data_IF_828197928569
#
_entry.id   IF_828197928569
#
_cell.length_a   1.000
_cell.length_b   1.000
_cell.length_c   1.000
_cell.angle_alpha   90.00
_cell.angle_beta   90.00
_cell.angle_gamma   90.00
#
_symmetry.space_group_name_H-M   'P 1'
#
loop_
_entity.id
_entity.type
_entity.pdbx_description
1 polymer ?
#
# COMPACT_ATOMS: atom_id res chain seq x y z
N UNK A 1 -22.54 -11.20 -3.26
CA UNK A 1 -22.30 -9.77 -2.08
C UNK A 1 -22.38 -8.56 -2.95
N UNK A 2 -22.61 -7.36 -2.10
CA UNK A 2 -23.00 -6.52 -2.42
C UNK A 2 -21.47 -5.78 -2.39
N UNK A 3 -20.96 -4.81 -3.27
CA UNK A 3 -19.92 -4.56 -3.97
C UNK A 3 -19.77 -3.34 -1.82
N UNK A 4 -18.39 -3.43 -1.56
CA UNK A 4 -18.23 -2.98 -0.79
C UNK A 4 -17.20 -1.50 -0.99
N UNK A 5 -17.96 -0.39 -1.03
CA UNK A 5 -17.42 1.05 -1.13
C UNK A 5 -15.96 1.04 -0.62
N UNK A 6 -15.30 1.29 -1.28
CA UNK A 6 -13.47 1.81 -1.42
C UNK A 6 -13.40 3.02 -1.47
N UNK A 7 -11.95 3.53 -0.52
CA UNK A 7 -11.72 5.07 -0.98
C UNK A 7 -11.10 5.24 -2.31
N UNK A 8 -10.63 4.23 -2.86
CA UNK A 8 -10.13 4.41 -4.17
C UNK A 8 -11.21 4.69 -5.25
N UNK A 9 -12.36 4.57 -5.20
CA UNK A 9 -13.76 4.87 -5.93
C UNK A 9 -13.35 6.45 -6.41
N UNK A 10 -13.74 7.12 -5.11
CA UNK A 10 -13.89 8.29 -5.10
C UNK A 10 -12.34 9.21 -5.90
N UNK A 11 -10.98 8.43 -5.95
CA UNK A 11 -10.12 8.71 -6.06
C UNK A 11 -9.72 8.38 -7.75
N UNK A 12 -10.61 7.18 -8.06
CA UNK A 12 -10.63 6.60 -9.51
C UNK A 12 -11.59 7.56 -10.14
N UNK A 13 -12.98 8.16 -9.86
CA UNK A 13 -13.58 9.52 -10.20
C UNK A 13 -12.91 10.78 -10.52
N UNK A 14 -12.26 11.25 -9.54
CA UNK A 14 -11.33 12.23 -9.46
C UNK A 14 -10.33 12.60 -10.68
N UNK A 15 -9.80 11.00 -10.98
CA UNK A 15 -9.22 10.65 -12.15
C UNK A 15 -9.86 10.86 -12.83
N UNK A 16 -10.53 10.44 -13.02
CA UNK A 16 -11.53 10.19 -14.70
C UNK A 16 -12.10 11.59 -14.98
N UNK A 17 -12.18 12.58 -13.70
CA UNK A 17 -12.74 14.05 -14.33
C UNK A 17 -11.65 14.78 -14.56
N UNK A 18 -10.38 14.61 -14.54
CA UNK A 18 -9.00 15.36 -14.78
C UNK A 18 -8.22 14.60 -16.17
N UNK A 19 -8.23 13.14 -16.13
CA UNK A 19 -7.59 12.55 -17.68
C UNK A 19 -8.28 11.61 -18.73
N UNK A 20 -8.07 11.87 -19.67
CA UNK A 20 -8.90 10.83 -20.63
C UNK A 20 -8.96 9.34 -20.04
N UNK A 21 -7.91 8.93 -19.79
CA UNK A 21 -7.89 7.01 -19.09
C UNK A 21 -6.96 7.13 -17.87
N UNK A 22 -7.54 6.22 -16.59
CA UNK A 22 -6.98 5.81 -16.16
C UNK A 22 -6.66 4.52 -15.53
N UNK A 23 -5.20 3.97 -15.65
CA UNK A 23 -4.42 2.86 -15.53
C UNK A 23 -4.61 2.39 -13.50
N UNK A 24 -5.34 1.65 -13.51
CA UNK A 24 -5.17 1.05 -11.37
C UNK A 24 -4.17 -0.40 -12.11
N UNK A 25 -2.91 -0.34 -10.79
CA UNK A 25 -2.50 -1.06 -10.77
C UNK A 25 -2.64 -1.21 -9.32
N UNK A 26 -1.41 -2.43 -8.93
CA UNK A 26 -1.53 -2.81 -7.83
C UNK A 26 -1.61 -4.51 -7.74
N UNK A 27 -1.93 -5.51 -6.60
CA UNK A 27 -1.52 -6.54 -6.31
C UNK A 27 -2.85 -7.38 -6.79
N UNK A 28 -2.62 -8.81 -7.18
CA UNK A 28 -3.44 -9.93 -7.70
C UNK A 28 -4.53 -9.60 -6.68
N UNK A 29 -5.87 -9.91 -6.78
CA UNK A 29 -6.72 -10.18 -5.52
C UNK A 29 -7.23 -8.74 -4.64
N UNK A 30 -6.86 -7.61 -5.11
CA UNK A 30 -6.84 -6.77 -3.81
C UNK A 30 -8.43 -5.52 -4.56
N UNK A 31 -8.47 -6.20 -5.62
CA UNK A 31 -10.19 -5.95 -6.31
C UNK A 31 -9.74 -4.59 -7.33
N UNK A 32 -9.10 -4.71 -8.01
CA UNK A 32 -9.14 -3.92 -9.33
C UNK A 32 -10.40 -3.60 -10.08
N UNK A 33 -10.15 -5.43 -10.78
CA UNK A 33 -11.39 -5.09 -12.25
C UNK A 33 -12.80 -4.41 -10.92
N UNK A 34 -12.76 -5.47 -10.06
CA UNK A 34 -14.14 -4.76 -9.25
C UNK A 34 -14.54 -3.16 -8.97
N UNK A 35 -13.84 -2.61 -8.99
CA UNK A 35 -13.72 -1.30 -8.64
C UNK A 35 -13.81 -0.13 -10.04
N UNK A 36 -13.08 -1.18 -10.85
CA UNK A 36 -13.27 -0.15 -12.66
C UNK A 36 -14.49 -0.75 -12.95
N UNK A 37 -14.88 -1.63 -12.87
CA UNK A 37 -16.56 -2.03 -13.18
C UNK A 37 -17.94 -1.41 -12.70
N UNK A 38 -17.28 -0.67 -11.44
CA UNK A 38 -18.70 0.47 -10.45
C UNK A 38 -18.59 1.48 -11.41
N UNK A 39 -17.43 1.85 -11.80
CA UNK A 39 -17.64 3.44 -12.91
C UNK A 39 -17.67 3.07 -14.11
N UNK A 40 -17.31 1.89 -14.67
CA UNK A 40 -17.47 1.51 -16.31
C UNK A 40 -18.96 1.63 -16.77
N UNK A 41 -19.10 1.59 -17.71
CA UNK A 41 -20.28 2.12 -18.60
C UNK A 41 -20.29 0.36 -19.93
N UNK A 42 -19.16 0.10 -19.82
CA UNK A 42 -18.69 -0.75 -20.64
C UNK A 42 -17.48 -1.71 -20.45
N UNK A 43 -17.12 -2.72 -20.65
CA UNK A 43 -16.19 -3.65 -20.46
C UNK A 43 -15.62 -5.03 -21.76
N UNK A 44 -14.41 -4.41 -21.67
CA UNK A 44 -13.74 -5.43 -22.71
C UNK A 44 -12.45 -6.49 -21.29
N UNK A 45 -12.79 -7.36 -21.33
CA UNK A 45 -12.15 -8.34 -20.59
C UNK A 45 -11.48 -9.56 -21.73
N UNK A 46 -9.47 -9.17 -21.34
CA UNK A 46 -8.76 -9.81 -22.16
C UNK A 46 -8.58 -11.41 -21.78
N UNK A 47 -9.24 -11.47 -20.51
CA UNK A 47 -8.97 -12.67 -20.41
C UNK A 47 -10.58 -13.67 -20.36
N UNK A 48 -11.52 -13.28 -20.48
CA UNK A 48 -12.62 -13.67 -20.72
C UNK A 48 -12.33 -15.05 -22.29
N UNK A 49 -12.51 -16.25 -21.60
CA UNK A 49 -11.73 -17.20 -22.75
C UNK A 49 -12.85 -17.68 -24.11
N UNK A 50 -14.12 -17.30 -23.95
CA UNK A 50 -15.03 -17.25 -24.98
C UNK A 50 -14.86 -16.06 -26.37
N UNK A 51 -13.92 -15.02 -25.68
CA UNK A 51 -14.14 -14.03 -26.55
C UNK A 51 -12.36 -13.61 -26.73
N UNK A 52 -11.39 -13.88 -25.66
CA UNK A 52 -10.28 -13.88 -25.58
C UNK A 52 -9.82 -13.65 -27.62
N UNK A 53 -9.63 -15.12 -28.14
CA UNK A 53 -9.10 -14.77 -29.40
C UNK A 53 -9.31 -13.36 -30.43
N UNK A 54 -10.34 -13.38 -30.11
CA UNK A 54 -11.50 -12.61 -30.96
C UNK A 54 -10.93 -11.07 -30.66
N UNK A 55 -10.82 -10.83 -29.18
CA UNK A 55 -9.93 -9.69 -28.54
C UNK A 55 -9.20 -9.42 -28.93
N UNK A 56 -7.88 -10.27 -28.77
CA UNK A 56 -6.37 -10.44 -29.22
C UNK A 56 -6.37 -10.20 -30.21
N UNK A 57 -6.84 -10.67 -31.19
CA UNK A 57 -6.47 -10.69 -32.79
C UNK A 57 -7.24 -9.10 -33.20
N UNK A 58 -7.89 -8.66 -32.90
CA UNK A 58 -8.82 -7.29 -32.80
C UNK A 58 -7.45 -6.51 -32.63
N UNK A 59 -7.45 -6.87 -31.06
CA UNK A 59 -6.40 -5.64 -30.61
C UNK A 59 -4.75 -5.36 -31.46
N UNK A 60 -4.69 -6.97 -32.14
CA UNK A 60 -3.62 -7.07 -33.07
C UNK A 60 -3.26 -6.28 -34.39
N UNK A 61 -4.79 -5.90 -34.95
CA UNK A 61 -5.24 -5.57 -36.15
C UNK A 61 -5.35 -4.34 -36.10
N UNK A 62 -6.79 -4.22 -35.29
CA UNK A 62 -7.52 -3.34 -35.56
C UNK A 62 -7.63 -2.51 -34.05
N UNK A 63 -7.07 -2.38 -33.01
CA UNK A 63 -7.32 -2.19 -31.66
C UNK A 63 -8.34 -0.68 -31.53
N UNK A 64 -8.37 -0.06 -32.56
CA UNK A 64 -9.16 1.25 -32.21
C UNK A 64 -10.76 0.55 -32.61
N UNK A 65 -11.19 -0.22 -33.14
CA UNK A 65 -12.51 -1.22 -32.93
C UNK A 65 -12.50 -1.79 -31.75
N UNK A 66 -11.62 -1.77 -30.83
CA UNK A 66 -12.13 -2.13 -29.42
C UNK A 66 -12.30 -1.10 -28.63
N UNK A 67 -12.38 0.17 -28.94
CA UNK A 67 -12.68 1.54 -28.59
C UNK A 67 -14.24 1.77 -28.48
N UNK A 68 -14.55 1.57 -29.64
CA UNK A 68 -16.06 1.67 -29.71
C UNK A 68 -16.81 1.17 -28.43
N UNK A 69 -17.80 2.00 -27.89
CA UNK A 69 -18.88 1.57 -26.93
C UNK A 69 -18.76 2.76 -25.73
N UNK A 70 -20.01 2.45 -24.93
CA UNK A 70 -20.11 2.99 -24.38
C UNK A 70 -19.17 3.42 -23.08
N UNK A 71 -18.85 4.93 -22.69
CA UNK A 71 -17.54 5.77 -22.00
C UNK A 71 -18.38 5.99 -20.32
N UNK A 72 -16.90 5.63 -19.74
CA UNK A 72 -16.64 5.12 -19.39
C UNK A 72 -15.65 3.62 -19.67
N UNK A 73 -15.09 3.67 -20.53
CA UNK A 73 -14.84 2.01 -21.28
C UNK A 73 -13.75 1.36 -20.49
N UNK A 74 -13.56 -0.13 -19.56
CA UNK A 74 -12.48 -0.98 -18.98
C UNK A 74 -12.24 -1.85 -20.04
N UNK A 75 -10.85 -1.71 -19.69
CA UNK A 75 -9.77 -2.70 -20.89
C UNK A 75 -8.93 -3.83 -19.31
N UNK A 76 -10.21 -4.60 -18.64
CA UNK A 76 -9.30 -5.60 -17.84
C UNK A 76 -8.33 -6.27 -18.28
N UNK A 77 -7.21 -6.38 -17.69
CA UNK A 77 -5.49 -6.80 -18.14
C UNK A 77 -5.07 -6.39 -19.18
N UNK A 78 -4.85 -5.02 -19.28
CA UNK A 78 -5.03 -4.96 -20.67
C UNK A 78 -3.20 -4.82 -21.42
N UNK A 79 -2.43 -5.42 -20.35
CA UNK A 79 -1.41 -5.78 -20.44
C UNK A 79 -1.05 -7.42 -21.92
N UNK A 80 -2.01 -8.10 -21.74
CA UNK A 80 -2.54 -9.23 -22.85
C UNK A 80 -2.75 -8.61 -24.21
N UNK A 81 -2.90 -7.42 -24.11
CA UNK A 81 -3.31 -6.93 -25.68
C UNK A 81 -2.61 -5.17 -25.59
N UNK A 82 -1.23 -4.97 -25.75
CA UNK A 82 -0.09 -3.56 -25.71
C UNK A 82 -0.58 -3.02 -26.49
N UNK A 83 -0.97 -3.35 -27.71
CA UNK A 83 -1.08 -2.20 -28.58
C UNK A 83 -2.77 -1.81 -28.46
N UNK A 84 -3.53 -1.66 -27.18
CA UNK A 84 -4.24 -0.84 -27.07
C UNK A 84 -4.41 0.12 -26.42
N UNK A 85 -2.99 0.32 -25.73
CA UNK A 85 -2.34 1.56 -25.34
C UNK A 85 -2.03 2.59 -25.64
N UNK A 86 -2.04 2.58 -27.43
CA UNK A 86 -1.51 3.48 -28.23
C UNK A 86 -2.97 3.79 -28.68
N UNK A 87 -3.60 3.09 -29.11
CA UNK A 87 -5.23 3.19 -29.86
C UNK A 87 -5.79 4.09 -28.23
N UNK A 88 -6.10 3.74 -27.38
CA UNK A 88 -6.17 4.65 -26.29
C UNK A 88 -5.35 6.13 -26.17
N UNK A 89 -3.90 6.01 -26.13
CA UNK A 89 -3.56 7.33 -26.11
C UNK A 89 -3.90 8.24 -27.22
N UNK A 90 -4.08 7.38 -28.37
CA UNK A 90 -4.40 8.10 -29.70
C UNK A 90 -5.92 9.04 -29.22
N UNK A 91 -6.99 8.12 -29.19
CA UNK A 91 -8.48 8.69 -29.11
C UNK A 91 -8.55 9.61 -28.12
N UNK A 92 -7.87 9.62 -26.74
CA UNK A 92 -7.68 10.57 -25.96
C UNK A 92 -7.06 11.62 -26.73
N UNK A 93 -6.11 12.19 -27.49
CA UNK A 93 -5.34 13.03 -28.07
C UNK A 93 -6.44 13.25 -29.31
N UNK A 94 -7.61 12.62 -29.86
CA UNK A 94 -8.18 13.06 -31.12
C UNK A 94 -9.79 13.47 -30.12
N UNK A 95 -10.11 12.92 -29.23
CA UNK A 95 -11.58 13.43 -28.79
C UNK A 95 -11.62 14.37 -27.76
N UNK A 96 -9.79 14.72 -27.11
CA UNK A 96 -9.82 15.87 -26.27
C UNK A 96 -10.73 15.92 -24.82
N UNK A 97 -11.18 14.70 -24.46
CA UNK A 97 -12.03 14.21 -23.46
C UNK A 97 -11.58 13.61 -22.62
N UNK A 98 -12.03 14.35 -20.83
CA UNK A 98 -11.69 13.24 -19.64
C UNK A 98 -12.85 12.13 -19.63
N UNK A 99 -12.28 10.70 -18.89
CA UNK A 99 -12.88 10.01 -18.42
C UNK A 99 -14.08 8.95 -19.73
N UNK A 100 -12.68 8.71 -20.61
CA UNK A 100 -12.95 7.93 -21.28
C UNK A 100 -12.66 6.58 -21.51
N UNK A 101 -11.55 6.02 -20.94
CA UNK A 101 -11.03 4.91 -20.35
C UNK A 101 -10.36 4.70 -18.88
N UNK A 102 -10.94 3.00 -18.35
CA UNK A 102 -10.06 3.00 -17.30
C UNK A 102 -9.32 1.15 -18.14
N UNK A 103 -8.34 1.77 -17.25
CA UNK A 103 -7.49 -0.01 -17.68
C UNK A 103 -6.95 -0.55 -16.24
N UNK A 104 -6.94 -1.70 -16.20
CA UNK A 104 -6.31 -2.30 -15.14
C UNK A 104 -5.21 -3.96 -15.26
N UNK A 105 -4.09 -3.48 -14.62
CA UNK A 105 -3.54 -4.32 -14.53
C UNK A 105 -2.70 -4.92 -13.14
N UNK A 106 -2.43 -6.38 -13.04
CA UNK A 106 -1.88 -6.71 -12.00
C UNK A 106 -0.69 -7.11 -11.90
N UNK A 107 0.28 -6.74 -12.46
CA UNK A 107 1.86 -6.91 -12.92
C UNK A 107 2.15 -5.75 -13.89
N UNK A 108 3.14 -5.08 -13.59
CA UNK A 108 4.36 -4.39 -14.18
C UNK A 108 5.08 -4.97 -15.30
N UNK A 109 4.31 -6.01 -15.85
CA UNK A 109 5.32 -6.33 -17.49
C UNK A 109 5.91 -5.57 -17.73
N UNK A 110 7.04 -5.87 -18.83
CA UNK A 110 7.51 -5.02 -19.44
C UNK A 110 7.18 -5.39 -20.84
N UNK A 111 5.94 -4.46 -20.85
CA UNK A 111 5.02 -4.21 -22.11
C UNK A 111 6.22 -2.99 -23.00
N UNK A 112 6.24 -3.46 -23.72
CA UNK A 112 6.78 -2.51 -25.15
C UNK A 112 5.69 -1.74 -25.13
N UNK A 113 5.32 -0.57 -24.74
CA UNK A 113 4.51 0.37 -25.22
C UNK A 113 5.17 1.31 -26.42
N UNK A 114 5.14 1.61 -27.53
CA UNK A 114 5.89 2.66 -28.22
C UNK A 114 6.04 4.30 -27.74
N UNK A 115 5.07 4.18 -26.87
CA UNK A 115 5.08 5.63 -26.45
C UNK A 115 4.44 5.76 -25.09
N UNK A 116 5.15 6.97 -24.13
CA UNK A 116 3.87 6.71 -22.99
C UNK A 116 2.80 7.66 -22.98
N UNK A 117 2.44 7.23 -21.84
CA UNK A 117 1.08 8.08 -21.41
C UNK A 117 0.46 8.98 -20.86
N UNK A 118 1.68 9.60 -20.89
CA UNK A 118 1.71 10.97 -20.39
C UNK A 118 0.77 11.97 -20.56
N UNK A 119 0.38 12.43 -19.55
CA UNK A 119 -1.08 13.41 -19.68
C UNK A 119 -2.20 12.80 -19.93
N UNK A 120 -1.95 11.99 -20.80
CA UNK A 120 -3.33 11.26 -21.46
C UNK A 120 -3.78 9.89 -20.46
N UNK A 121 -2.81 8.98 -19.58
CA UNK A 121 -3.12 8.21 -18.78
C UNK A 121 -2.58 8.38 -17.56
N UNK A 122 -3.16 8.69 -16.54
CA UNK A 122 -3.44 8.61 -14.80
C UNK A 122 -2.65 7.20 -14.67
N UNK A 123 -1.95 6.92 -13.51
CA UNK A 123 -2.12 5.59 -12.95
C UNK A 123 -2.45 5.99 -11.67
N UNK A 124 -3.42 4.99 -10.96
CA UNK A 124 -3.74 4.81 -9.98
C UNK A 124 -3.18 3.56 -8.97
N UNK A 125 -2.64 3.37 -7.82
CA UNK A 125 -2.01 2.12 -6.99
C UNK A 125 -3.03 1.46 -6.10
N UNK A 126 -3.92 0.37 -6.31
CA UNK A 126 -5.13 0.36 -5.51
C UNK A 126 -4.42 -0.68 -4.22
N UNK A 127 -4.16 -0.94 -3.00
CA UNK A 127 -4.54 -1.70 -1.93
C UNK A 127 -5.27 -2.88 -1.84
N UNK A 128 -4.78 -3.78 -0.91
CA UNK A 128 -5.90 -4.78 -0.47
C UNK A 128 -6.88 -3.52 0.76
N UNK A 129 -8.00 -4.37 1.30
CA UNK A 129 -8.90 -3.34 2.34
C UNK A 129 -8.42 -2.60 3.35
N UNK A 130 -8.40 -1.55 4.17
CA UNK A 130 -8.51 -1.00 5.10
C UNK A 130 -8.82 -1.33 5.97
N UNK A 131 -9.16 -1.05 7.22
CA UNK A 131 -10.07 -2.06 8.61
C UNK A 131 -11.24 -1.09 7.75
N UNK A 132 -10.97 0.41 8.00
CA UNK A 132 -12.58 1.01 7.50
C UNK A 132 -13.37 0.58 6.34
N UNK A 133 -12.46 0.18 5.06
CA UNK A 133 -13.49 -0.54 3.81
C UNK A 133 -13.85 -2.04 4.65
N UNK A 134 -13.16 -2.63 5.29
CA UNK A 134 -13.50 -3.78 5.36
C UNK A 134 -14.64 -3.96 6.85
N UNK A 135 -15.02 -2.34 7.71
CA UNK A 135 -15.84 -2.52 8.46
C UNK A 135 -15.80 -2.89 9.83
N UNK A 136 -14.47 -3.24 10.32
CA UNK A 136 -13.51 -2.94 11.03
C UNK A 136 -12.88 -1.78 12.06
N UNK A 137 -12.54 -0.85 11.43
CA UNK A 137 -12.72 0.86 12.22
C UNK A 137 -14.47 0.78 11.68
N UNK A 138 -14.80 1.79 13.17
CA UNK A 138 -15.69 2.75 13.00
C UNK A 138 -15.96 4.09 12.37
N UNK A 139 -14.82 4.39 12.37
CA UNK A 139 -14.52 5.51 11.39
C UNK A 139 -14.91 6.79 11.90
N UNK A 140 -14.54 6.35 13.32
CA UNK A 140 -14.94 8.16 14.15
C UNK A 140 -13.93 9.06 14.20
N UNK A 141 -13.10 8.74 13.20
CA UNK A 141 -11.90 9.85 13.45
C UNK A 141 -11.51 10.00 11.71
N UNK A 142 -11.61 10.95 11.33
CA UNK A 142 -11.06 10.93 9.78
C UNK A 142 -9.87 11.76 10.20
N UNK A 143 -8.55 11.28 9.68
CA UNK A 143 -7.37 11.94 9.29
C UNK A 143 -6.83 12.92 8.51
N UNK A 144 -8.30 13.16 7.76
CA UNK A 144 -8.27 14.52 6.42
C UNK A 144 -8.84 15.65 7.97
N UNK A 145 -9.96 15.64 8.69
CA UNK A 145 -10.43 16.28 9.38
C UNK A 145 -9.39 16.19 10.70
N UNK A 146 -8.30 15.50 11.27
CA UNK A 146 -7.32 15.76 12.22
C UNK A 146 -5.96 16.75 11.38
N UNK A 147 -5.92 16.94 10.05
CA UNK A 147 -4.94 17.77 9.32
C UNK A 147 -5.87 19.19 9.53
N UNK A 148 -6.58 19.30 9.14
CA UNK A 148 -7.92 20.46 8.80
C UNK A 148 -7.98 21.17 9.66
N UNK A 149 -8.58 20.76 11.07
CA UNK A 149 -9.47 21.17 12.42
C UNK A 149 -8.53 20.22 13.40
N UNK A 150 -7.59 19.84 14.17
CA UNK A 150 -6.94 19.34 14.99
C UNK A 150 -7.69 19.57 15.94
N UNK A 151 -8.10 20.34 16.62
CA UNK A 151 -9.16 21.06 17.52
C UNK A 151 -10.35 20.28 17.64
N UNK A 152 -10.96 20.05 16.75
CA UNK A 152 -12.12 19.44 16.72
C UNK A 152 -12.33 17.48 17.73
N UNK A 153 -11.16 17.26 17.57
CA UNK A 153 -10.74 15.96 17.89
C UNK A 153 -10.98 15.90 19.16
N UNK A 154 -12.04 15.16 19.96
CA UNK A 154 -12.68 14.98 21.10
C UNK A 154 -12.47 13.91 22.56
N UNK A 155 -11.99 13.09 21.30
CA UNK A 155 -11.83 11.32 21.66
C UNK A 155 -12.44 10.23 20.74
N UNK A 156 -12.42 9.82 21.00
CA UNK A 156 -12.75 8.13 20.11
C UNK A 156 -12.61 7.09 20.92
N UNK A 157 -13.83 5.94 20.76
CA UNK A 157 -13.77 4.73 21.17
C UNK A 157 -13.81 3.70 20.20
N UNK A 158 -12.48 2.70 19.84
CA UNK A 158 -12.66 1.80 18.92
C UNK A 158 -13.47 0.64 19.97
N UNK A 159 -14.45 -0.19 18.74
CA UNK A 159 -14.91 -2.04 19.25
C UNK A 159 -14.25 -2.32 19.21
N UNK A 160 -12.97 -2.84 18.12
CA UNK A 160 -12.00 -3.59 17.34
C UNK A 160 -11.05 -3.75 18.95
N UNK A 161 -11.87 -5.26 19.16
CA UNK A 161 -10.55 -6.17 20.07
C UNK A 161 -9.59 -6.16 20.08
N UNK A 162 -8.49 -6.84 20.22
CA UNK A 162 -6.95 -6.90 20.12
C UNK A 162 -7.04 -8.26 19.46
N UNK A 163 -7.77 -9.54 19.60
CA UNK A 163 -8.45 -10.58 19.28
C UNK A 163 -8.93 -10.52 17.87
N UNK A 164 -9.92 -9.39 17.39
CA UNK A 164 -10.24 -9.24 15.85
C UNK A 164 -8.91 -8.40 15.08
N UNK A 165 -8.46 -7.51 15.81
CA UNK A 165 -7.29 -7.34 15.36
C UNK A 165 -6.34 -8.09 14.96
N UNK A 166 -6.09 -9.36 15.86
CA UNK A 166 -4.50 -9.83 15.37
C UNK A 166 -5.51 -10.48 13.83
N UNK A 167 -6.55 -11.04 14.17
CA UNK A 167 -7.12 -11.89 13.11
C UNK A 167 -7.05 -11.37 11.90
N UNK A 168 -7.75 -9.75 11.99
CA UNK A 168 -7.39 -9.09 10.26
C UNK A 168 -5.68 -8.84 10.09
N UNK A 169 -4.94 -9.36 10.73
CA UNK A 169 -3.56 -9.02 10.90
C UNK A 169 -3.38 -10.08 10.02
N UNK A 170 -3.65 -11.77 10.42
CA UNK A 170 -3.58 -12.52 9.78
C UNK A 170 -4.37 -13.29 8.46
N UNK A 171 -5.70 -12.29 8.20
CA UNK A 171 -6.53 -12.16 7.33
C UNK A 171 -6.06 -11.74 6.11
N UNK A 172 -5.69 -10.49 6.45
CA UNK A 172 -5.48 -9.43 5.39
C UNK A 172 -6.50 -8.68 4.99
N UNK A 173 -6.31 -7.85 3.84
CA UNK A 173 -7.65 -6.84 3.48
C UNK A 173 -7.56 -7.72 2.12
N UNK A 174 -7.32 -8.68 1.90
CA UNK A 174 -7.96 -9.10 0.52
C UNK A 174 -9.92 -9.13 0.66
N UNK A 175 -10.11 -9.11 -0.46
CA UNK A 175 -11.56 -8.94 -0.96
C UNK A 175 -12.51 -10.75 -0.81
N UNK A 176 -11.56 -11.52 -1.13
CA UNK A 176 -11.92 -12.79 -1.13
C UNK A 176 -12.22 -13.34 0.35
N UNK A 177 -12.16 -12.85 0.85
CA UNK A 177 -11.82 -13.33 2.78
C UNK A 177 -13.01 -12.81 3.20
N UNK A 178 -13.89 -12.00 2.37
CA UNK A 178 -15.04 -11.36 2.71
C UNK A 178 -16.22 -12.11 2.37
N UNK A 179 -15.97 -12.49 1.14
CA UNK A 179 -16.92 -14.03 0.56
C UNK A 179 -17.48 -15.21 1.58
N UNK A 180 -15.98 -15.48 2.18
CA UNK A 180 -16.13 -16.88 3.01
C UNK A 180 -17.03 -16.70 4.64
N UNK A 181 -17.65 -17.54 4.62
CA UNK A 181 -18.48 -17.76 6.04
C UNK A 181 -17.59 -18.62 7.15
N UNK A 182 -16.86 -19.01 6.84
CA UNK A 182 -15.90 -19.76 7.59
C UNK A 182 -14.87 -18.95 7.87
N UNK A 183 -14.63 -18.55 9.28
CA UNK A 183 -13.56 -17.50 9.62
C UNK A 183 -12.22 -18.61 9.59
N UNK A 184 -11.99 -19.90 10.13
CA UNK A 184 -10.65 -20.46 9.57
C UNK A 184 -10.52 -20.41 8.01
N UNK A 185 -10.98 -20.55 7.60
CA UNK A 185 -10.81 -20.58 6.09
C UNK A 185 -10.52 -19.14 5.41
N UNK A 186 -10.99 -18.22 5.58
CA UNK A 186 -10.53 -16.39 5.10
C UNK A 186 -8.77 -16.62 6.01
N UNK A 187 -8.25 -17.37 6.35
CA UNK A 187 -6.75 -17.44 6.75
C UNK A 187 -6.56 -18.37 5.34
N UNK A 188 -6.98 -19.20 4.99
CA UNK A 188 -6.11 -19.85 4.08
C UNK A 188 -5.96 -18.90 2.56
N UNK A 189 -6.40 -18.13 2.68
CA UNK A 189 -6.23 -17.32 1.49
C UNK A 189 -4.72 -16.38 1.54
N UNK A 190 -4.29 -16.00 2.42
CA UNK A 190 -3.54 -15.38 2.50
C UNK A 190 -1.85 -16.39 2.09
N UNK A 191 -2.42 -17.73 2.35
CA UNK A 191 -1.37 -18.73 2.39
C UNK A 191 -1.65 -19.42 0.66
N UNK A 192 -2.72 -19.24 0.50
CA UNK A 192 -3.01 -19.43 -1.41
C UNK A 192 -2.41 -18.31 -2.21
N UNK A 193 -2.41 -17.32 -1.79
CA UNK A 193 -1.64 -15.86 -2.68
C UNK A 193 -0.19 -16.27 -2.45
N UNK A 194 0.46 -16.34 -1.18
CA UNK A 194 1.43 -16.75 -1.32
C UNK A 194 1.94 -17.93 -1.85
N UNK A 195 1.12 -18.93 -2.04
CA UNK A 195 2.00 -20.30 -2.49
C UNK A 195 1.50 -19.84 -4.31
N UNK A 196 0.39 -19.21 -4.89
CA UNK A 196 0.65 -18.49 -6.40
C UNK A 196 1.62 -17.70 -6.71
N UNK A 197 1.89 -16.46 -5.50
CA UNK A 197 3.03 -15.97 -6.32
C UNK A 197 4.50 -16.45 -6.84
N UNK A 198 4.71 -17.61 -5.35
CA UNK A 198 5.81 -18.39 -5.22
C UNK A 198 6.19 -19.30 -6.98
N UNK A 199 4.59 -20.13 -7.14
CA UNK A 199 4.70 -21.14 -8.27
C UNK A 199 4.18 -20.59 -9.70
N UNK A 200 3.57 -19.12 -9.94
CA UNK A 200 3.04 -19.28 -10.80
C UNK A 200 3.64 -17.88 -11.25
N UNK A 201 3.06 -16.84 -10.51
CA UNK A 201 3.03 -15.17 -10.61
C UNK A 201 4.33 -14.48 -10.37
N UNK A 202 5.62 -14.70 -10.22
CA UNK A 202 6.91 -14.28 -10.14
C UNK A 202 7.51 -15.08 -11.52
N UNK A 203 7.14 -15.88 -12.18
CA UNK A 203 7.76 -16.11 -13.22
C UNK A 203 6.37 -15.91 -14.50
N UNK A 204 5.51 -15.28 -14.16
CA UNK A 204 4.53 -14.58 -15.71
C UNK A 204 5.04 -13.27 -15.54
N UNK A 205 6.05 -12.41 -15.32
CA UNK A 205 6.29 -10.98 -15.51
C UNK A 205 7.07 -10.61 -16.35
N UNK A 206 7.80 -11.86 -17.02
CA UNK A 206 9.16 -11.48 -17.81
C UNK A 206 9.56 -12.87 -18.20
N UNK A 207 8.28 -13.94 -18.29
CA UNK A 207 9.28 -15.03 -19.23
C UNK A 207 10.22 -15.96 -18.49
N UNK A 208 10.89 -15.47 -16.94
CA UNK A 208 11.95 -15.53 -16.76
C UNK A 208 11.45 -16.79 -15.95
N UNK A 209 11.76 -18.30 -15.70
CA UNK A 209 11.12 -19.33 -15.16
C UNK A 209 12.11 -19.17 -13.85
N UNK A 210 11.14 -18.92 -12.81
CA UNK A 210 11.83 -18.79 -11.11
C UNK A 210 11.64 -19.64 -10.47
N UNK A 211 12.32 -20.26 -9.19
CA UNK A 211 12.41 -21.24 -8.41
C UNK A 211 11.53 -20.88 -7.34
N UNK A 212 10.27 -21.51 -7.22
CA UNK A 212 9.58 -21.20 -5.89
C UNK A 212 10.20 -21.17 -4.74
N UNK A 213 11.22 -22.43 -4.48
CA UNK A 213 11.91 -22.59 -3.06
C UNK A 213 12.63 -21.44 -2.86
N UNK A 214 13.24 -20.16 -4.19
CA UNK A 214 13.79 -19.36 -3.24
C UNK A 214 13.28 -18.22 -3.49
N UNK A 215 12.20 -18.38 -4.23
CA UNK A 215 10.92 -16.76 -4.01
C UNK A 215 10.22 -17.31 -2.31
N UNK A 216 10.31 -18.17 -1.57
CA UNK A 216 9.35 -18.51 -0.60
C UNK A 216 10.85 -17.97 0.25
N UNK A 217 12.07 -18.31 0.36
CA UNK A 217 13.15 -18.27 1.22
C UNK A 217 13.35 -16.55 1.21
N UNK A 218 12.88 -15.70 0.05
CA UNK A 218 13.12 -14.10 0.40
C UNK A 218 11.73 -13.70 1.00
N UNK A 219 10.75 -14.23 0.84
CA UNK A 219 9.00 -13.89 1.34
C UNK A 219 10.05 -13.85 2.78
N UNK A 220 9.93 -15.06 3.03
CA UNK A 220 10.33 -15.74 4.63
C UNK A 220 11.13 -14.15 5.36
N UNK A 221 12.64 -14.13 4.53
CA UNK A 221 13.48 -13.24 4.77
C UNK A 221 13.06 -12.30 5.18
N UNK A 222 11.91 -11.44 4.50
CA UNK A 222 11.54 -10.08 4.18
C UNK A 222 10.54 -9.73 5.28
N UNK A 223 9.35 -11.46 5.62
CA UNK A 223 8.81 -11.07 6.42
C UNK A 223 8.96 -11.04 8.01
N UNK A 224 10.20 -12.08 8.10
CA UNK A 224 11.35 -11.70 9.71
C UNK A 224 11.98 -10.41 9.68
N UNK A 225 12.05 -9.86 8.66
CA UNK A 225 12.58 -8.56 8.80
C UNK A 225 11.38 -6.94 8.52
N UNK A 226 10.18 -7.52 9.01
CA UNK A 226 9.02 -6.67 8.39
C UNK A 226 9.32 -5.43 9.33
N UNK A 227 8.94 -4.11 8.51
CA UNK A 227 9.04 -3.14 9.25
C UNK A 227 10.42 -2.18 10.14
N UNK A 228 11.36 -2.88 9.39
CA UNK A 228 12.90 -2.83 9.98
C UNK A 228 14.02 -2.11 9.44
N UNK A 229 15.04 -1.69 9.28
CA UNK A 229 15.83 -0.84 8.54
C UNK A 229 16.65 -2.09 8.26
N UNK A 230 16.51 -3.11 8.10
CA UNK A 230 17.46 -4.56 7.51
C UNK A 230 17.88 -3.85 5.92
N UNK A 231 19.13 -4.28 6.03
CA UNK A 231 20.15 -4.22 4.97
C UNK A 231 19.83 -5.39 3.99
N UNK A 232 19.51 -5.40 2.57
CA UNK A 232 20.07 -5.92 1.27
C UNK A 232 20.90 -7.44 2.01
N UNK A 233 21.98 -6.86 2.48
CA UNK A 233 23.04 -7.76 2.46
C UNK A 233 22.87 -9.11 3.72
N UNK A 234 21.78 -8.71 5.02
CA UNK A 234 21.02 -9.70 5.51
C UNK A 234 20.09 -10.55 5.04
N UNK A 235 19.43 -10.01 4.38
CA UNK A 235 18.24 -10.69 3.48
C UNK A 235 19.48 -11.60 2.52
N UNK A 236 20.49 -10.83 2.39
CA UNK A 236 21.20 -12.33 0.92
C UNK A 236 21.86 -12.97 2.55
N UNK A 237 22.04 -13.06 3.31
CA UNK A 237 22.78 -14.08 3.94
C UNK A 237 21.83 -15.22 4.23
N UNK A 238 20.71 -14.28 4.46
CA UNK A 238 19.53 -15.23 5.39
C UNK A 238 18.96 -16.12 3.95
N UNK A 239 19.03 -15.72 2.64
CA UNK A 239 18.62 -17.01 1.49
C UNK A 239 19.68 -17.52 1.30
N UNK A 240 20.86 -17.45 1.37
CA UNK A 240 21.76 -17.88 0.93
C UNK A 240 22.24 -19.08 1.98
N UNK A 241 21.95 -19.25 3.23
CA UNK A 241 21.57 -20.15 4.34
C UNK A 241 20.93 -21.52 3.81
N UNK A 242 20.21 -21.12 3.21
CA UNK A 242 19.41 -22.39 2.59
C UNK A 242 19.38 -22.41 1.34
N UNK A 243 20.00 -21.56 0.17
CA UNK A 243 19.92 -21.62 -1.25
C UNK A 243 21.51 -21.31 -1.60
N UNK A 244 21.24 -21.77 -2.83
CA UNK A 244 22.67 -21.76 -3.37
C UNK A 244 22.07 -20.44 -4.90
N UNK A 245 22.44 -19.43 -4.17
CA UNK A 245 21.85 -18.37 -5.12
C UNK A 245 22.85 -16.92 -5.17
N UNK A 246 23.54 -16.87 -6.41
CA UNK A 246 24.27 -15.15 -6.17
C UNK A 246 23.30 -13.80 -5.65
N UNK A 247 24.25 -13.09 -5.46
CA UNK A 247 23.10 -12.03 -4.32
C UNK A 247 22.85 -11.04 -5.54
N UNK A 248 22.92 -11.26 -7.09
CA UNK A 248 22.31 -10.60 -8.53
C UNK A 248 21.18 -11.63 -8.51
N UNK A 249 21.26 -12.75 -8.17
CA UNK A 249 19.69 -13.57 -8.59
C UNK A 249 18.41 -13.33 -7.51
N UNK A 250 19.26 -12.97 -6.06
CA UNK A 250 18.09 -12.48 -5.20
C UNK A 250 17.66 -11.09 -5.34
N UNK A 251 18.36 -10.63 -5.58
CA UNK A 251 18.22 -9.32 -6.39
C UNK A 251 17.01 -9.11 -7.69
N UNK A 252 17.10 -9.92 -8.57
CA UNK A 252 16.56 -9.81 -9.18
C UNK A 252 15.19 -10.48 -8.99
N UNK A 253 14.69 -11.34 -8.42
CA UNK A 253 14.19 -11.98 -7.57
C UNK A 253 12.88 -10.49 -6.90
N UNK A 254 13.67 -9.85 -5.86
CA UNK A 254 13.25 -9.00 -5.57
C UNK A 254 12.26 -7.78 -6.21
N UNK A 255 13.18 -7.34 -6.72
CA UNK A 255 12.81 -6.60 -7.90
C UNK A 255 11.31 -7.02 -9.22
N UNK A 256 11.46 -8.56 -8.89
CA UNK A 256 10.20 -9.16 -9.77
C UNK A 256 9.00 -8.86 -8.14
N UNK A 257 9.12 -9.40 -7.09
CA UNK A 257 8.31 -9.25 -6.30
C UNK A 257 7.91 -7.93 -5.67
N UNK A 258 8.83 -6.78 -6.07
CA UNK A 258 8.54 -5.25 -6.06
C UNK A 258 6.88 -5.17 -7.70
N UNK A 259 7.47 -5.44 -8.73
CA UNK A 259 6.93 -5.21 -9.46
C UNK A 259 5.25 -6.10 -10.12
N UNK A 260 5.26 -7.38 -8.66
CA UNK A 260 4.14 -7.87 -8.66
C UNK A 260 3.31 -7.00 -7.78
N UNK A 261 3.95 -5.95 -7.09
CA UNK A 261 3.32 -4.59 -5.89
C UNK A 261 3.14 -5.96 -4.34
N UNK A 262 4.17 -7.10 -4.25
CA UNK A 262 4.11 -7.82 -2.79
C UNK A 262 4.98 -7.06 -2.35
N UNK A 263 6.15 -6.54 -2.69
CA UNK A 263 7.46 -5.75 -1.81
C UNK A 263 6.84 -4.64 -1.68
N UNK A 264 6.55 -3.88 -0.58
CA UNK A 264 6.66 -2.33 -0.88
C UNK A 264 7.53 -1.50 0.28
N UNK A 265 8.65 -1.39 0.17
CA UNK A 265 9.58 -0.85 1.01
C UNK A 265 9.04 0.61 1.28
N UNK A 266 9.33 1.03 2.59
CA UNK A 266 9.20 2.52 3.01
C UNK A 266 10.62 3.29 2.92
N UNK A 267 10.59 4.50 2.19
CA UNK A 267 11.37 5.24 1.76
C UNK A 267 11.66 6.42 3.23
N UNK A 268 13.00 6.63 3.53
CA UNK A 268 13.25 7.84 4.94
C UNK A 268 12.81 9.08 4.10
N UNK A 269 12.20 9.29 5.34
CA UNK A 269 11.97 11.38 5.17
C UNK A 269 12.66 12.09 5.95
N UNK A 270 13.19 13.53 5.91
CA UNK A 270 13.69 14.38 6.64
C UNK A 270 13.20 15.50 6.57
N UNK A 271 12.99 16.20 7.73
CA UNK A 271 12.25 17.99 7.55
C UNK A 271 12.89 18.87 6.63
N UNK A 272 14.30 18.57 6.27
CA UNK A 272 14.82 19.40 4.96
C UNK A 272 14.96 18.89 4.18
N UNK A 273 14.05 19.31 2.95
CA UNK A 273 14.00 18.61 1.55
C UNK A 273 15.28 18.55 0.79
N UNK A 274 16.46 19.27 0.89
CA UNK A 274 17.67 19.29 0.00
C UNK A 274 18.68 18.63 1.24
N UNK A 275 18.01 17.52 1.92
CA UNK A 275 19.34 17.19 3.28
C UNK A 275 19.58 15.66 2.25
N UNK A 276 20.86 15.63 2.08
CA UNK A 276 21.42 14.48 1.89
C UNK A 276 21.27 13.32 2.38
N UNK A 277 21.00 13.10 3.83
CA UNK A 277 20.82 12.61 4.91
C UNK A 277 19.69 11.44 4.08
N UNK A 278 18.61 12.07 4.13
CA UNK A 278 17.52 11.53 3.38
C UNK A 278 17.19 10.55 2.25
N UNK A 279 18.15 11.08 1.48
CA UNK A 279 18.42 10.41 0.51
C UNK A 279 19.67 9.37 0.58
N UNK A 280 20.41 8.85 1.74
CA UNK A 280 21.63 7.87 1.82
C UNK A 280 20.93 7.08 2.88
N UNK A 281 20.32 7.61 3.55
CA UNK A 281 19.30 6.80 4.55
C UNK A 281 18.66 5.06 4.03
N UNK A 282 18.70 3.83 4.51
CA UNK A 282 18.60 2.71 3.67
C UNK A 282 16.74 2.83 3.86
N UNK A 283 16.06 1.77 3.28
CA UNK A 283 14.54 1.71 3.00
C UNK A 283 14.40 0.72 4.21
N UNK A 284 12.94 1.07 4.89
CA UNK A 284 12.54 0.65 5.63
C UNK A 284 11.34 -1.08 5.00
N UNK A 285 11.73 -2.14 5.73
CA UNK A 285 11.50 -3.13 4.91
C UNK A 285 9.97 -3.45 4.72
N UNK A 286 9.05 -3.55 4.28
CA UNK A 286 7.84 -4.04 3.96
C UNK A 286 7.33 -4.57 3.04
N UNK A 287 5.50 -5.12 3.31
CA UNK A 287 4.80 -5.86 2.40
C UNK A 287 3.79 -5.18 2.15
N UNK A 288 2.88 -5.32 0.97
CA UNK A 288 1.83 -4.75 0.89
C UNK A 288 0.56 -4.79 1.82
N UNK A 289 0.78 -5.88 2.22
CA UNK A 289 0.16 -6.18 3.38
C UNK A 289 0.46 -7.32 4.33
N UNK A 290 0.11 -7.36 5.88
CA UNK A 290 0.99 -7.71 6.58
C UNK A 290 0.61 -9.82 6.44
N UNK A 291 -0.37 -9.48 6.15
CA UNK A 291 -1.05 -10.94 6.24
C UNK A 291 -0.08 -12.27 4.90
N UNK A 292 0.77 -11.34 3.90
CA UNK A 292 1.87 -12.04 3.27
C UNK A 292 3.02 -12.45 4.00
N UNK A 293 3.17 -11.67 4.85
CA UNK A 293 4.22 -12.15 6.08
C UNK A 293 3.61 -13.08 7.17
N UNK A 294 2.83 -12.88 7.97
CA UNK A 294 1.96 -14.52 8.64
C UNK A 294 2.19 -15.18 7.53
N UNK A 295 1.55 -15.72 6.88
CA UNK A 295 1.70 -16.64 5.43
C UNK A 295 2.96 -17.50 5.24
N UNK A 296 4.17 -16.49 4.79
CA UNK A 296 4.94 -16.42 4.60
C UNK A 296 6.20 -16.90 5.84
N UNK A 297 6.16 -16.89 7.04
CA UNK A 297 6.23 -17.19 8.28
C UNK A 297 5.93 -18.66 8.73
N UNK A 298 4.44 -19.00 7.68
CA UNK A 298 4.15 -20.28 8.85
C UNK A 298 3.04 -19.93 9.34
N UNK A 299 2.72 -19.02 10.17
CA UNK A 299 2.61 -18.90 11.89
C UNK A 299 0.73 -18.66 11.86
N UNK A 300 0.08 -18.58 12.64
CA UNK A 300 -1.49 -18.38 13.04
C UNK A 300 -1.90 -17.21 13.94
N UNK A 301 -2.74 -17.04 14.06
CA UNK A 301 -3.40 -15.98 14.85
C UNK A 301 -2.96 -16.35 16.78
N UNK A 302 -2.98 -17.58 16.47
CA UNK A 302 -2.73 -18.13 18.13
C UNK A 302 -1.11 -18.18 18.93
N UNK A 303 0.21 -18.01 17.47
CA UNK A 303 1.15 -17.87 17.72
C UNK A 303 1.61 -16.84 18.41
N UNK A 304 0.80 -15.28 18.26
CA UNK A 304 0.69 -13.76 18.90
C UNK A 304 0.11 -13.96 19.95
N UNK A 305 -0.09 -15.11 21.06
CA UNK A 305 -0.39 -15.39 22.15
C UNK A 305 0.71 -15.52 23.30
N UNK A 306 2.26 -15.23 22.29
CA UNK A 306 3.36 -15.70 23.31
C UNK A 306 4.18 -14.70 22.24
N UNK A 307 4.18 -14.30 21.10
CA UNK A 307 5.60 -13.36 20.38
C UNK A 307 4.51 -11.92 20.62
N UNK A 308 4.37 -11.15 20.91
CA UNK A 308 4.08 -9.51 20.86
C UNK A 308 4.81 -8.71 20.55
N UNK A 309 6.28 -9.10 20.35
CA UNK A 309 7.03 -8.38 19.32
C UNK A 309 7.30 -8.71 17.69
N UNK A 310 6.92 -9.89 17.31
CA UNK A 310 6.31 -9.93 15.98
C UNK A 310 4.85 -9.28 15.56
N UNK A 311 4.28 -9.28 16.32
CA UNK A 311 2.85 -8.63 16.17
C UNK A 311 2.71 -7.27 16.28
N UNK A 312 4.08 -6.49 16.85
CA UNK A 312 4.00 -5.05 17.07
C UNK A 312 4.56 -4.84 15.48
N UNK A 313 5.76 -5.87 15.42
CA UNK A 313 5.79 -5.16 13.63
C UNK A 313 5.21 -5.33 12.42
N UNK A 314 4.00 -6.44 12.50
CA UNK A 314 2.85 -7.08 11.73
C UNK A 314 1.78 -5.72 11.75
N UNK A 315 1.75 -4.97 12.77
CA UNK A 315 0.31 -3.96 13.34
C UNK A 315 1.42 -2.77 12.78
N UNK A 316 2.40 -2.53 12.77
CA UNK A 316 3.24 -1.30 12.17
C UNK A 316 3.09 -1.34 10.65
N UNK A 317 3.03 -3.04 9.88
CA UNK A 317 2.65 -2.86 8.77
C UNK A 317 1.38 -2.96 8.25
N UNK A 318 0.06 -2.92 9.16
CA UNK A 318 -1.06 -2.92 8.94
C UNK A 318 -1.55 -1.22 9.17
N UNK A 319 -0.91 -0.65 10.28
CA UNK A 319 -1.05 0.80 10.51
C UNK A 319 -0.59 1.60 9.18
N UNK A 320 0.64 1.18 8.11
CA UNK A 320 1.21 1.92 7.13
C UNK A 320 0.39 1.42 5.92
N UNK A 321 0.05 0.17 5.57
CA UNK A 321 -1.42 -0.38 4.71
C UNK A 321 -2.24 0.77 4.87
N UNK A 322 -3.16 0.83 5.58
CA UNK A 322 -4.25 1.62 6.29
C UNK A 322 -4.35 3.10 6.03
N UNK A 323 -2.80 3.83 6.45
CA UNK A 323 -2.52 5.60 6.58
C UNK A 323 -2.26 5.48 4.93
N UNK A 324 -1.71 4.65 4.22
CA UNK A 324 -1.53 5.02 2.48
C UNK A 324 -2.78 5.02 1.89
N UNK A 325 -3.84 4.33 2.19
CA UNK A 325 -5.33 4.32 2.41
C UNK A 325 -6.18 5.53 2.32
N UNK A 326 -5.87 5.79 3.28
CA UNK A 326 -7.08 6.75 4.30
C UNK A 326 -6.37 8.23 3.78
N UNK A 327 -4.93 8.62 3.40
CA UNK A 327 -4.17 9.99 3.08
C UNK A 327 -4.27 10.00 1.47
N UNK A 328 -4.80 8.65 0.72
CA UNK A 328 -4.76 8.75 -0.56
C UNK A 328 -5.51 9.85 -1.41
N UNK A 329 -6.77 10.53 -0.67
CA UNK A 329 -7.12 11.94 -1.46
C UNK A 329 -6.61 12.95 -1.28
N UNK A 330 -5.91 13.16 0.07
CA UNK A 330 -5.15 14.48 0.65
C UNK A 330 -3.57 14.15 -0.25
N UNK A 331 -3.31 13.19 -1.15
CA UNK A 331 -1.94 13.00 -1.70
C UNK A 331 -0.84 12.49 -0.92
N UNK A 332 -1.04 12.37 0.38
CA UNK A 332 -0.17 11.97 1.41
C UNK A 332 0.43 10.96 1.22
N UNK A 333 1.52 10.64 1.26
CA UNK A 333 3.28 9.63 1.26
C UNK A 333 3.18 9.52 2.79
N UNK A 334 3.57 7.96 2.86
CA UNK A 334 3.79 7.71 3.90
C UNK A 334 5.61 7.38 3.71
N UNK A 335 6.34 7.91 4.84
CA UNK A 335 7.86 7.56 4.73
C UNK A 335 8.10 7.26 6.16
N UNK A 336 9.60 7.28 6.51
CA UNK A 336 10.15 7.28 8.45
C UNK A 336 10.98 7.81 8.49
N UNK A 337 11.18 8.23 9.83
CA UNK A 337 12.37 9.14 9.79
C UNK A 337 13.14 8.55 11.00
N UNK A 338 14.79 8.25 10.81
CA UNK A 338 15.52 7.56 11.79
C UNK A 338 16.70 9.10 11.69
N UNK A 339 17.23 9.17 12.70
CA UNK A 339 18.64 9.56 12.69
C UNK A 339 20.06 9.12 13.31
N UNK A 340 21.03 9.42 13.01
CA UNK A 340 21.84 9.02 13.43
C UNK A 340 21.84 8.50 14.77
N UNK A 341 21.60 9.33 16.09
CA UNK A 341 21.32 9.15 16.93
C UNK A 341 20.57 7.98 17.92
N UNK A 342 20.11 7.57 16.80
CA UNK A 342 19.12 6.06 17.10
C UNK A 342 17.56 7.11 17.01
N UNK A 343 17.13 7.78 17.32
CA UNK A 343 15.76 8.69 17.29
C UNK A 343 15.13 8.82 16.65
N UNK A 344 14.06 7.81 16.13
CA UNK A 344 13.30 7.54 15.27
C UNK A 344 12.00 8.07 15.38
N UNK A 345 10.69 8.36 14.50
CA UNK A 345 9.12 7.97 14.18
C UNK A 345 9.35 6.75 13.24
N UNK A 346 8.42 6.08 14.07
CA UNK A 346 7.60 4.73 13.00
C UNK A 346 7.39 4.86 11.56
N UNK A 347 6.71 6.13 11.13
CA UNK A 347 6.14 6.74 10.29
C UNK A 347 6.19 8.28 10.12
N UNK A 348 6.35 8.55 9.10
CA UNK A 348 6.33 10.27 8.53
C UNK A 348 4.76 10.39 7.52
N UNK A 349 3.78 10.68 7.70
CA UNK A 349 2.97 10.97 6.75
C UNK A 349 2.68 12.45 6.32
N UNK A 350 3.65 12.17 5.18
CA UNK A 350 3.66 14.09 4.89
C UNK A 350 2.81 14.20 3.60
N UNK A 351 1.76 15.93 3.28
CA UNK A 351 1.23 16.11 2.29
C UNK A 351 1.92 16.89 1.17
N UNK A 352 1.67 17.01 0.10
CA UNK A 352 1.68 17.84 -0.75
C UNK A 352 2.24 19.27 -0.71
N UNK A 353 1.19 19.96 0.25
CA UNK A 353 0.75 21.44 0.68
C UNK A 353 1.61 21.65 1.53
N UNK A 354 3.04 20.64 2.24
CA UNK A 354 4.19 20.77 3.23
C UNK A 354 3.72 20.65 4.45
N UNK A 355 2.24 20.20 5.06
CA UNK A 355 2.17 19.56 6.42
C UNK A 355 2.37 18.23 6.10
N UNK A 356 2.30 17.23 7.65
CA UNK A 356 2.96 16.37 8.09
C UNK A 356 2.67 16.00 9.09
N UNK A 357 2.28 14.53 9.56
CA UNK A 357 2.50 14.09 10.78
C UNK A 357 3.32 13.48 11.63
N UNK A 358 4.19 13.11 12.88
CA UNK A 358 5.27 12.25 13.39
C UNK A 358 3.55 10.89 13.61
N UNK A 359 4.61 9.88 13.41
CA UNK A 359 3.88 8.62 14.09
C UNK A 359 4.41 7.71 14.84
N UNK A 360 3.90 7.00 15.64
CA UNK A 360 4.59 6.01 16.25
C UNK A 360 3.32 5.33 16.03
N UNK A 361 4.20 3.45 16.45
CA UNK A 361 2.79 2.12 16.49
C UNK A 361 3.13 1.64 17.12
N UNK A 362 1.95 1.66 18.70
CA UNK A 362 2.16 0.91 19.55
C UNK A 362 1.23 0.79 19.78
N UNK A 363 1.43 -0.91 19.79
CA UNK A 363 0.35 -2.13 20.11
C UNK A 363 -0.76 -1.79 21.77
N UNK A 364 0.06 -1.59 22.36
CA UNK A 364 -0.48 -1.62 23.54
C UNK A 364 -0.24 -0.62 24.65
N UNK A 365 -0.99 0.13 25.97
CA UNK A 365 -1.25 0.67 26.30
C UNK A 365 0.10 1.57 27.19
N UNK A 366 0.86 0.40 27.49
CA UNK A 366 2.20 0.82 28.41
C UNK A 366 3.31 1.14 27.65
N UNK A 367 3.46 1.55 26.04
CA UNK A 367 4.54 1.87 25.38
C UNK A 367 3.82 3.40 25.13
N UNK A 368 2.57 3.89 25.00
CA UNK A 368 2.04 5.28 24.61
C UNK A 368 3.25 6.18 25.38
N UNK A 369 3.46 6.24 26.22
CA UNK A 369 4.83 7.47 27.09
C UNK A 369 5.78 7.70 25.98
N UNK A 370 6.56 6.49 25.28
CA UNK A 370 8.05 6.16 24.89
C UNK A 370 7.25 6.67 23.66
N UNK A 371 6.61 6.23 23.08
CA UNK A 371 5.87 6.88 21.72
C UNK A 371 6.01 8.65 21.23
N UNK A 372 5.07 8.86 22.53
CA UNK A 372 4.47 10.05 22.46
C UNK A 372 5.91 11.53 22.95
N UNK A 373 7.25 10.40 23.82
CA UNK A 373 7.93 11.38 24.37
C UNK A 373 8.80 11.25 22.54
N UNK A 374 9.26 10.00 21.93
CA UNK A 374 10.31 10.17 20.85
C UNK A 374 9.74 11.17 19.88
N UNK A 375 8.00 11.70 19.61
CA UNK A 375 7.61 12.27 18.86
C UNK A 375 7.74 13.90 19.27
N UNK A 376 7.82 13.82 20.51
CA UNK A 376 8.27 15.33 21.04
C UNK A 376 9.30 16.07 21.19
N UNK A 377 10.66 14.84 21.39
CA UNK A 377 11.79 14.79 20.74
C UNK A 377 12.05 15.48 20.01
N UNK A 378 11.61 14.98 18.89
CA UNK A 378 11.91 15.19 17.47
C UNK A 378 11.56 16.65 17.14
N UNK A 379 10.17 16.61 17.46
CA UNK A 379 9.53 18.35 17.43
C UNK A 379 10.19 19.62 18.11
N UNK A 380 10.96 19.37 19.28
CA UNK A 380 11.87 19.46 20.27
C UNK A 380 13.20 20.07 19.57
N UNK A 381 14.05 19.02 18.42
CA UNK A 381 14.98 19.49 18.17
C UNK A 381 14.94 20.00 16.68
N UNK A 382 13.43 20.11 16.02
CA UNK A 382 13.60 21.06 14.84
C UNK A 382 13.54 22.52 15.15
N UNK A 383 12.85 22.59 16.87
CA UNK A 383 12.71 24.14 17.58
C UNK A 383 14.05 24.52 17.62
N UNK A 384 15.01 23.86 18.53
CA UNK A 384 16.14 24.16 18.55
C UNK A 384 17.44 24.32 17.49
N UNK A 385 16.63 23.53 16.00
CA UNK A 385 17.51 23.86 14.93
C UNK A 385 17.37 25.31 14.74
N UNK A 386 15.89 25.51 14.62
CA UNK A 386 15.20 26.98 13.61
C UNK A 386 15.53 28.20 14.31
N UNK A 387 15.43 28.07 16.12
CA UNK A 387 16.47 28.91 16.90
C UNK A 387 17.56 29.49 16.41
N UNK A 388 18.63 28.52 15.87
CA UNK A 388 19.63 28.55 15.05
C UNK A 388 20.37 29.24 13.99
N UNK A 389 19.44 28.24 12.94
CA UNK A 389 18.65 28.79 11.46
C UNK A 389 17.87 29.38 11.26
N UNK A 390 17.77 30.86 10.78
CA UNK A 390 17.28 31.84 10.59
C UNK A 390 16.65 32.02 9.21
N UNK A 391 17.33 31.65 8.37
CA UNK A 391 17.32 31.70 6.84
C UNK A 391 16.27 30.75 5.83
N UNK A 392 16.29 29.87 6.44
CA UNK A 392 15.62 28.60 5.95
C UNK A 392 15.18 27.84 7.18
N UNK A 393 13.80 27.97 8.66
CA UNK A 393 13.64 27.33 9.48
C UNK A 393 12.76 26.03 8.34
N UNK A 394 13.19 25.00 9.25
CA UNK A 394 11.99 23.65 9.09
C UNK A 394 10.68 23.85 9.50
N UNK A 395 9.91 23.46 9.13
CA UNK A 395 8.55 23.18 9.24
C UNK A 395 8.35 22.60 10.80
N UNK A 396 7.22 22.62 11.80
CA UNK A 396 7.22 21.95 12.56
C UNK A 396 6.24 20.52 12.14
N UNK A 397 6.22 19.66 12.93
CA UNK A 397 5.34 18.85 12.37
C UNK A 397 3.58 19.30 12.62
N UNK A 398 2.48 19.27 11.87
CA UNK A 398 0.71 19.65 12.28
C UNK A 398 0.64 18.86 13.38
N UNK A 399 0.67 17.77 13.42
CA UNK A 399 0.22 16.26 13.88
C UNK A 399 1.56 15.60 14.64
N UNK A 400 1.37 15.39 15.91
CA UNK A 400 1.83 14.12 16.73
C UNK A 400 1.23 13.05 16.84
N UNK A 401 1.08 11.70 16.38
CA UNK A 401 -0.12 11.02 16.80
C UNK A 401 0.77 9.59 16.95
N UNK A 402 0.52 9.19 18.02
CA UNK A 402 0.42 7.52 18.75
C UNK A 402 -0.78 6.45 18.10
N UNK A 403 -0.48 5.77 17.16
CA UNK A 403 -1.79 4.93 16.68
C UNK A 403 -1.91 4.08 17.59
N UNK A 404 -2.56 3.23 17.71
CA UNK A 404 -2.48 1.92 19.11
C UNK A 404 -3.76 1.09 18.69
N UNK A 405 -3.17 -0.03 19.11
CA UNK A 405 -4.39 -1.45 19.19
C UNK A 405 -5.49 -1.10 20.27
N UNK A 406 -5.12 -0.24 21.27
CA UNK A 406 -6.34 -0.13 22.73
C UNK A 406 -8.10 0.22 21.91
N UNK A 407 -8.61 0.73 22.97
CA UNK A 407 -10.07 0.56 23.22
C UNK A 407 -9.98 2.20 22.82
N UNK A 408 -9.10 3.56 23.95
CA UNK A 408 -9.39 4.85 23.84
C UNK A 408 -8.46 5.51 23.05
N UNK A 409 -8.98 6.56 21.91
CA UNK A 409 -8.42 8.06 21.57
C UNK A 409 -8.24 8.93 22.47
N UNK A 410 -7.94 10.02 22.89
CA UNK A 410 -7.37 11.15 23.09
C UNK A 410 -6.14 11.76 22.88
N UNK A 411 -6.41 13.58 23.50
CA UNK A 411 -5.42 14.31 23.05
C UNK A 411 -4.61 14.27 24.45
N UNK A 412 -3.47 14.23 24.28
CA UNK A 412 -2.54 14.70 25.43
C UNK A 412 -1.92 15.76 25.58
N UNK A 413 -1.49 15.78 27.31
CA UNK A 413 -1.21 17.46 27.65
C UNK A 413 -0.38 17.92 26.92
N UNK A 414 0.59 17.21 26.25
CA UNK A 414 2.02 17.14 25.91
C UNK A 414 1.70 17.21 24.04
N UNK A 415 0.07 17.38 23.97
CA UNK A 415 -0.44 17.76 22.48
C UNK A 415 -0.30 16.53 21.49
N UNK A 416 0.07 15.25 21.96
CA UNK A 416 0.24 14.41 21.25
C UNK A 416 -0.97 13.49 20.92
N UNK A 417 -1.97 13.15 19.78
CA UNK A 417 -2.88 12.70 19.86
C UNK A 417 -2.62 10.92 19.66
N UNK A 418 -3.18 9.91 20.94
CA UNK A 418 -3.48 8.61 20.94
C UNK A 418 -4.91 8.37 20.03
N UNK A 419 -4.39 7.46 18.83
CA UNK A 419 -5.82 6.95 18.36
C UNK A 419 -5.64 6.15 17.99
N UNK A 420 -6.79 5.08 18.53
CA UNK A 420 -6.97 3.58 17.93
C UNK A 420 -7.24 3.41 16.54
N UNK A 421 -6.65 2.40 15.81
CA UNK A 421 -6.38 2.14 14.88
C UNK A 421 -7.88 1.56 13.99
N UNK A 422 -8.84 1.22 14.94
CA UNK A 422 -9.73 0.49 14.89
C UNK A 422 -10.94 2.05 14.78
N UNK A 423 -10.77 3.26 14.85
CA UNK A 423 -11.24 4.48 14.85
C UNK A 423 -11.00 5.45 13.30
N UNK A 424 -10.32 4.84 12.99
CA UNK A 424 -9.30 5.98 11.80
C UNK A 424 -10.39 5.85 10.26
N UNK A 425 -10.74 6.46 9.94
CA UNK A 425 -10.62 6.80 8.14
C UNK A 425 -10.02 7.93 7.53
N UNK A 426 -9.75 7.95 6.56
CA UNK A 426 -9.95 8.91 5.78
C UNK A 426 -10.67 10.12 5.40
#
# INVERSE_FOLDING_TARGET
MKYKARIADSLLKEKLDTFGAVLIIGPKGCGKTTTAKQQSKSVIEFQDEEKRDQYLSTAKDAPSMLLIGDKPRLFDEWQDAPKIWGAIRKSVDDEQKTGLYILTGSTSKNVQVSHTGTMRISTMKMYPLSLYESEESNGSVSLMELFDNPDSFKGSISNLTIKELIFAICRGGWPTCFKIKNESNKLDVADDLVYQICNKDISSIDDVKRSPKLTNAILRSYSRNICTLCDYKTIYQDVKSTNDASDKSISDYIEALERLYIIEDIDPWCPAIRSKTAIRSGKKRNLIDPSIAVASLGISPEYFNTDFKTLGFLFESLCIRDLKIYSSKMRGEMSYYHDRYGLEADGVLHLKDGRYALLEFKLGSSEIDEGAKHLCEIERLIKEYNEKEKQMPLRLPDLKIVITGTQYGYRREDGVFVIPIGCLKD
#
